data_IF_680138558670
#
_entry.id   IF_680138558670
#
_cell.length_a   1.000
_cell.length_b   1.000
_cell.length_c   1.000
_cell.angle_alpha   90.00
_cell.angle_beta   90.00
_cell.angle_gamma   90.00
#
_symmetry.space_group_name_H-M   'P 1'
#
loop_
_entity.id
_entity.type
_entity.pdbx_description
1 polymer ?
#
# COMPACT_ATOMS: atom_id res chain seq x y z
N UNK A 1 -12.33 -21.16 11.09
CA UNK A 1 -12.56 -21.59 12.68
C UNK A 1 -11.13 -22.20 13.10
N UNK A 2 -10.82 -23.59 12.66
CA UNK A 2 -9.99 -24.28 13.30
C UNK A 2 -8.47 -23.59 13.33
N UNK A 3 -8.05 -23.52 12.06
CA UNK A 3 -6.71 -22.40 11.87
C UNK A 3 -6.12 -21.05 12.75
N UNK A 4 -7.36 -20.16 13.23
CA UNK A 4 -7.20 -19.40 13.98
C UNK A 4 -6.52 -20.05 15.20
N UNK A 5 -7.31 -20.78 16.14
CA UNK A 5 -7.34 -21.42 17.14
C UNK A 5 -5.65 -22.23 17.09
N UNK A 6 -5.14 -22.76 16.08
CA UNK A 6 -3.97 -23.76 16.33
C UNK A 6 -2.64 -22.38 16.08
N UNK A 7 -3.12 -20.99 15.08
CA UNK A 7 -1.93 -20.14 15.07
C UNK A 7 -1.76 -19.28 16.29
N UNK A 8 -2.94 -19.45 17.11
CA UNK A 8 -2.96 -18.78 18.25
C UNK A 8 -2.12 -19.69 19.61
N UNK A 9 -1.97 -21.01 19.18
CA UNK A 9 -1.59 -21.65 20.20
C UNK A 9 -0.07 -21.36 19.46
N UNK A 10 -0.13 -21.48 18.70
CA UNK A 10 1.54 -21.17 17.96
C UNK A 10 2.21 -20.11 18.58
N UNK A 11 1.43 -18.97 18.52
CA UNK A 11 1.82 -17.76 19.08
C UNK A 11 2.50 -17.83 20.50
N UNK A 12 1.77 -18.49 21.30
CA UNK A 12 1.63 -18.18 22.95
C UNK A 12 2.79 -19.67 23.05
N UNK A 13 3.07 -20.64 22.31
CA UNK A 13 4.26 -21.18 22.55
C UNK A 13 5.56 -20.72 21.93
N UNK A 14 5.08 -19.80 21.12
CA UNK A 14 6.81 -18.89 20.62
C UNK A 14 6.97 -17.66 21.93
N UNK A 15 6.11 -17.93 22.76
CA UNK A 15 5.92 -16.32 23.71
C UNK A 15 5.21 -15.30 23.64
N UNK A 16 4.41 -15.07 22.55
CA UNK A 16 3.82 -14.25 22.01
C UNK A 16 1.73 -14.31 23.04
N UNK A 17 1.16 -13.17 22.89
CA UNK A 17 -0.10 -13.31 23.78
C UNK A 17 -1.01 -13.84 22.71
N UNK A 18 -2.42 -14.17 22.74
CA UNK A 18 -3.12 -14.29 22.33
C UNK A 18 -3.99 -13.20 21.67
N UNK A 19 -4.06 -11.87 22.24
CA UNK A 19 -4.12 -10.67 21.66
C UNK A 19 -3.40 -10.28 20.23
N UNK A 20 -1.93 -11.13 20.37
CA UNK A 20 -1.43 -10.53 19.16
C UNK A 20 -1.99 -11.27 17.76
N UNK A 21 -2.49 -12.14 18.19
CA UNK A 21 -3.26 -12.73 16.79
C UNK A 21 -4.06 -11.92 15.93
N UNK A 22 -4.92 -11.22 17.12
CA UNK A 22 -5.53 -9.71 16.34
C UNK A 22 -4.74 -9.00 15.41
N UNK A 23 -3.88 -8.29 16.47
CA UNK A 23 -2.86 -7.45 15.47
C UNK A 23 -2.11 -7.89 14.23
N UNK A 24 -1.98 -9.38 13.77
CA UNK A 24 -1.55 -9.82 13.17
C UNK A 24 -2.22 -9.85 11.71
N UNK A 25 -3.19 -10.31 12.47
CA UNK A 25 -4.76 -10.32 11.61
C UNK A 25 -4.99 -9.04 10.83
N UNK A 26 -5.22 -7.95 11.72
CA UNK A 26 -5.27 -6.84 11.10
C UNK A 26 -4.15 -5.81 9.56
N UNK A 27 -3.25 -6.47 10.21
CA UNK A 27 -1.42 -6.18 9.71
C UNK A 27 -2.02 -6.97 7.94
N UNK A 28 -2.68 -8.47 8.18
CA UNK A 28 -2.97 -9.10 7.18
C UNK A 28 -3.83 -8.64 6.28
N UNK A 29 -5.05 -8.42 6.74
CA UNK A 29 -5.95 -7.31 5.87
C UNK A 29 -5.24 -6.27 5.23
N UNK A 30 -4.25 -5.31 5.95
CA UNK A 30 -4.01 -4.47 5.01
C UNK A 30 -2.65 -4.43 4.12
N UNK A 31 -2.28 -5.45 4.31
CA UNK A 31 -1.59 -6.38 2.72
C UNK A 31 -2.17 -6.84 1.79
N UNK A 32 -3.78 -7.12 2.10
CA UNK A 32 -4.43 -7.55 0.88
C UNK A 32 -4.44 -6.68 -0.46
N UNK A 33 -4.31 -5.56 -0.42
CA UNK A 33 -4.28 -4.99 -1.56
C UNK A 33 -2.85 -4.46 -2.25
N UNK A 34 -1.92 -4.79 -1.16
CA UNK A 34 -0.19 -4.40 -1.54
C UNK A 34 -0.06 -5.64 -2.35
N UNK A 35 -0.51 -6.99 -2.05
CA UNK A 35 -0.05 -8.44 -2.50
C UNK A 35 -0.73 -8.52 -3.56
N UNK A 36 -1.97 -7.85 -3.61
CA UNK A 36 -2.46 -7.97 -5.02
C UNK A 36 -1.91 -7.42 -5.83
N UNK A 37 -1.36 -5.83 -5.91
CA UNK A 37 -1.03 -5.19 -6.45
C UNK A 37 0.49 -5.75 -7.26
N UNK A 38 1.27 -6.40 -6.15
CA UNK A 38 2.57 -7.22 -6.67
C UNK A 38 2.48 -8.29 -7.37
N UNK A 39 0.82 -8.97 -7.32
CA UNK A 39 0.68 -9.80 -8.50
C UNK A 39 0.37 -9.80 -9.71
N UNK A 40 -0.39 -8.71 -9.70
CA UNK A 40 -0.46 -7.95 -10.98
C UNK A 40 0.66 -7.35 -11.80
N UNK A 41 1.50 -7.13 -10.81
CA UNK A 41 2.76 -6.69 -11.65
C UNK A 41 3.71 -7.89 -12.23
N UNK A 42 3.87 -8.98 -10.73
CA UNK A 42 3.95 -9.96 -11.78
C UNK A 42 3.60 -10.79 -13.45
N UNK A 43 2.07 -10.92 -13.19
CA UNK A 43 1.12 -11.39 -14.12
C UNK A 43 1.91 -10.20 -15.65
N UNK A 44 1.47 -9.06 -15.31
CA UNK A 44 2.16 -8.10 -15.99
C UNK A 44 3.27 -8.26 -16.93
N UNK A 45 4.47 -8.78 -16.46
CA UNK A 45 6.01 -8.97 -15.79
C UNK A 45 5.94 -10.46 -17.21
N UNK A 46 5.18 -11.07 -16.71
CA UNK A 46 4.77 -12.14 -17.37
C UNK A 46 4.45 -12.20 -18.87
N UNK A 47 3.47 -11.67 -18.85
CA UNK A 47 2.79 -11.74 -20.35
C UNK A 47 3.67 -10.61 -21.28
N UNK A 48 4.67 -9.21 -20.31
CA UNK A 48 5.21 -8.36 -21.34
C UNK A 48 6.72 -8.91 -21.51
N UNK A 49 7.49 -9.87 -20.68
CA UNK A 49 8.60 -9.77 -20.43
C UNK A 49 9.80 -8.87 -20.48
N UNK A 50 9.01 -7.74 -19.68
CA UNK A 50 9.78 -6.64 -19.60
C UNK A 50 9.94 -6.50 -18.08
N UNK A 51 11.03 -6.58 -17.77
CA UNK A 51 11.32 -6.41 -16.24
C UNK A 51 11.07 -4.94 -15.58
N UNK A 52 10.08 -4.86 -14.38
CA UNK A 52 9.69 -3.53 -13.63
C UNK A 52 11.10 -3.24 -12.88
N UNK A 53 11.31 -2.11 -13.38
CA UNK A 53 12.41 -1.52 -12.57
C UNK A 53 11.90 -1.32 -10.81
N UNK A 54 13.23 -2.19 -10.30
CA UNK A 54 13.13 -1.89 -8.64
C UNK A 54 13.50 -0.31 -8.25
N UNK A 55 12.09 0.95 -8.94
CA UNK A 55 12.82 2.08 -8.19
C UNK A 55 12.94 2.04 -6.32
N UNK A 56 13.48 3.09 -6.13
CA UNK A 56 13.69 3.68 -4.81
C UNK A 56 12.69 3.94 -4.33
N UNK A 57 12.08 3.48 -3.28
CA UNK A 57 10.97 3.67 -2.04
C UNK A 57 11.40 5.38 -1.98
N UNK A 58 10.48 6.74 -2.55
CA UNK A 58 10.41 7.77 -2.06
C UNK A 58 10.51 8.35 -0.41
N UNK A 59 12.06 8.24 -0.43
CA UNK A 59 12.18 9.11 1.06
C UNK A 59 11.16 10.45 1.38
N UNK A 60 10.59 10.89 2.18
CA UNK A 60 10.10 11.59 2.46
C UNK A 60 11.10 12.18 3.70
N UNK A 61 11.48 13.67 3.78
CA UNK A 61 12.48 13.39 5.50
C UNK A 61 12.11 13.30 6.25
N UNK A 62 12.33 11.44 7.11
CA UNK A 62 11.73 11.46 8.24
C UNK A 62 10.43 10.23 8.18
N UNK A 63 10.33 10.11 7.02
CA UNK A 63 9.31 9.06 7.31
C UNK A 63 8.67 8.23 5.57
N UNK A 64 8.86 7.24 5.44
CA UNK A 64 8.81 6.61 3.97
C UNK A 64 6.72 6.72 3.35
N UNK A 65 6.95 7.91 2.61
CA UNK A 65 5.59 8.32 1.76
C UNK A 65 4.98 6.99 1.19
N UNK A 66 3.72 6.52 1.48
CA UNK A 66 2.90 5.86 0.71
C UNK A 66 1.83 6.18 -0.51
N UNK A 67 2.70 5.71 -1.04
CA UNK A 67 2.01 5.89 -2.94
C UNK A 67 0.35 6.15 -2.63
N UNK A 68 -0.21 7.07 -2.87
CA UNK A 68 -1.30 7.52 -3.02
C UNK A 68 -2.78 6.03 -3.32
N UNK A 69 -2.50 5.57 -4.32
CA UNK A 69 -3.04 4.75 -4.85
C UNK A 69 -3.21 3.26 -4.02
N UNK A 70 -2.13 3.10 -3.00
CA UNK A 70 -2.54 2.11 -2.03
C UNK A 70 -3.02 2.75 -1.06
N UNK A 71 -3.13 3.97 -0.21
CA UNK A 71 -4.32 5.06 0.05
C UNK A 71 -5.77 4.54 -0.08
N UNK A 72 -5.50 4.58 -1.40
CA UNK A 72 -7.40 4.57 -2.17
C UNK A 72 -7.55 3.32 -1.78
N UNK A 73 -6.59 2.18 -2.10
CA UNK A 73 -7.28 0.90 -2.61
C UNK A 73 -7.42 0.19 -0.84
N UNK A 74 -6.76 0.56 0.16
CA UNK A 74 -7.37 0.70 2.00
C UNK A 74 -8.31 1.01 1.94
N UNK A 75 -8.80 2.38 1.57
CA UNK A 75 -9.94 2.43 1.85
C UNK A 75 -10.90 2.47 0.75
N UNK A 76 -10.86 1.66 0.09
CA UNK A 76 -12.11 1.00 -1.33
C UNK A 76 -12.15 -0.07 -0.50
N UNK A 77 -11.00 -0.99 0.32
CA UNK A 77 -11.33 -2.29 0.81
C UNK A 77 -12.36 -2.04 2.23
N UNK A 78 -11.97 -0.98 2.62
CA UNK A 78 -12.98 -0.95 4.03
C UNK A 78 -14.02 -0.36 3.42
N UNK A 79 -14.40 0.36 2.46
CA UNK A 79 -15.94 0.97 1.84
C UNK A 79 -16.06 -0.22 1.67
N UNK A 80 -15.97 -1.24 0.76
CA UNK A 80 -16.43 -2.41 0.77
C UNK A 80 -16.96 -3.33 1.61
N UNK A 81 -15.65 -3.78 2.33
CA UNK A 81 -16.03 -4.64 3.82
C UNK A 81 -17.73 -3.59 4.47
N UNK A 82 -17.60 -2.68 4.59
CA UNK A 82 -18.64 -1.76 5.39
C UNK A 82 -19.83 -1.91 4.31
N UNK A 83 -20.10 -1.84 2.79
CA UNK A 83 -20.94 -2.45 1.83
C UNK A 83 -21.48 -3.26 2.00
N UNK A 84 -20.47 -4.75 2.10
CA UNK A 84 -21.20 -6.01 2.38
C UNK A 84 -21.85 -6.50 3.56
N UNK A 85 -21.10 -5.19 4.67
CA UNK A 85 -22.13 -5.52 5.73
C UNK A 85 -23.67 -4.79 5.85
N UNK A 86 -23.85 -3.82 5.16
CA UNK A 86 -25.02 -3.71 4.95
C UNK A 86 -25.80 -4.21 3.93
N UNK A 87 -25.16 -4.66 3.24
CA UNK A 87 -26.26 -5.46 1.86
C UNK A 87 -26.54 -6.84 2.46
N UNK A 88 -25.45 -7.65 3.45
CA UNK A 88 -25.85 -8.56 3.87
C UNK A 88 -26.59 -8.80 5.04
N UNK A 89 -26.90 -7.79 5.76
CA UNK A 89 -27.99 -7.24 6.83
C UNK A 89 -28.99 -7.26 6.32
N UNK A 90 -29.41 -6.58 5.08
CA UNK A 90 -30.50 -6.72 4.65
C UNK A 90 -31.07 -8.17 4.20
N UNK A 91 -30.08 -8.82 3.45
CA UNK A 91 -30.52 -9.79 3.33
C UNK A 91 -30.64 -10.97 4.46
N UNK A 92 -30.33 -10.73 5.74
CA UNK A 92 -30.61 -11.41 6.69
C UNK A 92 -29.50 -12.57 7.10
N UNK A 93 -28.37 -12.29 6.08
CA UNK A 93 -27.16 -13.03 6.15
C UNK A 93 -26.56 -12.77 7.59
N UNK A 94 -26.73 -13.02 8.54
CA UNK A 94 -26.00 -12.75 9.54
C UNK A 94 -24.73 -12.79 9.90
N UNK A 95 -24.23 -14.09 9.42
CA UNK A 95 -23.02 -14.53 9.52
C UNK A 95 -21.74 -13.89 8.67
N UNK A 96 -22.44 -13.72 7.49
CA UNK A 96 -21.53 -12.98 6.61
C UNK A 96 -21.88 -11.35 6.99
N UNK A 97 -22.94 -11.17 7.79
CA UNK A 97 -22.72 -9.69 7.81
C UNK A 97 -21.88 -9.53 8.97
N UNK A 98 -22.07 -10.25 10.37
CA UNK A 98 -21.02 -10.19 11.40
C UNK A 98 -19.36 -10.67 10.81
N UNK A 99 -19.06 -11.45 10.11
CA UNK A 99 -18.02 -11.52 9.34
C UNK A 99 -16.93 -10.33 8.51
N UNK A 100 -17.93 -9.70 8.09
CA UNK A 100 -17.52 -8.28 7.30
C UNK A 100 -17.75 -7.21 7.90
N UNK A 101 -18.43 -6.77 9.22
CA UNK A 101 -18.29 -5.63 10.31
C UNK A 101 -17.24 -6.52 10.93
N UNK A 102 -16.98 -7.69 11.72
CA UNK A 102 -15.30 -7.87 12.18
C UNK A 102 -13.82 -7.25 11.54
N UNK A 103 -14.35 -7.64 10.32
CA UNK A 103 -13.08 -7.20 9.24
C UNK A 103 -13.01 -5.78 9.09
N UNK A 104 -14.25 -4.85 8.87
CA UNK A 104 -14.31 -3.60 8.49
C UNK A 104 -13.30 -3.09 9.88
N UNK A 105 -13.94 -3.51 11.64
CA UNK A 105 -13.25 -3.22 12.31
C UNK A 105 -11.43 -3.32 13.08
N UNK A 106 -11.60 -4.32 11.99
CA UNK A 106 -10.01 -4.74 12.42
C UNK A 106 -9.15 -3.99 10.92
N UNK A 107 -9.76 -3.98 9.74
CA UNK A 107 -8.84 -3.25 8.75
C UNK A 107 -8.68 -1.58 9.47
N UNK A 108 -10.03 -1.07 9.85
CA UNK A 108 -10.08 0.08 10.22
C UNK A 108 -8.83 0.20 11.36
N UNK A 109 -8.67 -0.72 12.47
CA UNK A 109 -8.08 -0.66 13.57
C UNK A 109 -6.27 -0.49 12.82
N UNK A 110 -6.44 -1.32 11.83
CA UNK A 110 -5.42 -1.24 11.07
C UNK A 110 -4.56 -0.25 10.53
N UNK A 111 -5.31 0.58 10.05
CA UNK A 111 -5.20 1.62 9.51
C UNK A 111 -4.79 2.70 10.46
N UNK A 112 -5.53 2.68 11.30
CA UNK A 112 -5.15 3.71 12.28
C UNK A 112 -4.20 3.42 13.04
N UNK A 113 -3.47 2.34 13.03
CA UNK A 113 -2.27 1.87 13.91
C UNK A 113 -1.26 1.94 13.35
N UNK A 114 -1.21 1.37 12.37
CA UNK A 114 -0.07 1.25 11.49
C UNK A 114 0.48 2.09 10.39
N UNK A 115 -0.53 2.84 9.72
CA UNK A 115 -0.46 4.02 8.84
C UNK A 115 -0.90 5.32 9.56
N UNK A 116 -1.84 5.50 10.44
CA UNK A 116 -2.21 7.19 10.78
C UNK A 116 -2.89 7.76 10.23
N UNK A 117 -3.75 8.08 10.73
CA UNK A 117 -4.58 9.38 9.71
C UNK A 117 -4.24 10.67 9.32
N UNK A 118 -2.73 11.00 10.19
CA UNK A 118 -2.29 12.13 9.56
C UNK A 118 -1.24 11.96 8.57
N UNK A 119 -0.73 11.06 9.01
CA UNK A 119 0.51 10.72 7.56
C UNK A 119 -0.51 10.29 5.98
N UNK A 120 -2.10 9.68 5.98
CA UNK A 120 -2.86 9.51 4.56
C UNK A 120 -2.84 10.84 4.53
N UNK A 121 -3.15 11.56 5.57
CA UNK A 121 -3.60 13.17 4.33
C UNK A 121 -2.78 13.36 3.87
N UNK A 122 -1.47 13.62 4.63
CA UNK A 122 0.07 14.64 4.26
C UNK A 122 0.25 13.87 3.13
N UNK A 123 0.46 12.31 2.89
CA UNK A 123 0.97 11.56 1.99
C UNK A 123 -0.02 12.03 0.37
N UNK A 124 -1.24 12.18 0.82
CA UNK A 124 -2.38 12.36 -0.70
C UNK A 124 -2.17 13.66 -0.86
N UNK A 125 -1.84 15.16 -0.08
CA UNK A 125 -1.04 16.32 -0.61
C UNK A 125 0.08 15.90 -1.28
N UNK A 126 0.83 15.31 -0.42
CA UNK A 126 2.24 15.57 -1.14
C UNK A 126 2.25 14.65 -3.04
N UNK A 127 1.38 13.78 -3.18
CA UNK A 127 0.90 13.08 -4.44
C UNK A 127 -0.06 14.50 -4.83
N UNK A 128 -0.40 14.95 -4.80
CA UNK A 128 -1.26 15.70 -5.48
C UNK A 128 -0.48 16.81 -6.10
N UNK A 129 0.60 17.32 -4.79
CA UNK A 129 1.46 18.47 -5.31
C UNK A 129 2.80 18.51 -6.21
N UNK A 130 2.92 16.60 -6.16
CA UNK A 130 3.93 16.38 -7.07
C UNK A 130 4.14 16.47 -8.44
N UNK A 131 4.73 17.52 -9.12
CA UNK A 131 4.62 17.87 -10.46
C UNK A 131 4.87 16.18 -11.63
N UNK A 132 4.24 15.98 -12.49
CA UNK A 132 4.47 14.07 -12.94
C UNK A 132 5.51 14.43 -13.47
N UNK A 133 6.17 13.14 -13.16
CA UNK A 133 7.45 12.11 -12.99
C UNK A 133 8.27 12.30 -14.55
N UNK A 134 7.51 12.66 -15.60
CA UNK A 134 7.83 13.38 -16.57
C UNK A 134 8.30 14.47 -16.74
N UNK A 135 8.01 15.38 -15.68
CA UNK A 135 8.59 16.65 -15.85
C UNK A 135 9.89 16.74 -14.87
N UNK A 136 10.12 15.53 -14.53
CA UNK A 136 11.69 15.80 -13.48
C UNK A 136 12.75 14.50 -14.38
N UNK A 137 12.67 13.93 -14.86
CA UNK A 137 12.95 13.37 -16.02
C UNK A 137 14.07 14.29 -17.09
N UNK A 138 13.06 14.88 -17.98
CA UNK A 138 13.45 15.87 -18.99
C UNK A 138 14.52 17.15 -18.73
N UNK A 139 14.30 17.46 -17.61
CA UNK A 139 14.92 18.30 -17.11
C UNK A 139 16.53 18.23 -16.51
N UNK A 140 16.57 16.84 -16.17
CA UNK A 140 17.96 16.43 -15.65
C UNK A 140 18.33 16.08 -17.39
N UNK A 141 18.21 15.25 -18.14
CA UNK A 141 18.61 15.21 -19.58
C UNK A 141 18.60 16.19 -20.13
N UNK A 142 18.16 17.57 -19.63
CA UNK A 142 18.24 18.50 -20.56
C UNK A 142 19.26 19.16 -20.10
N UNK A 143 19.45 19.19 -18.84
CA UNK A 143 20.77 19.45 -17.83
C UNK A 143 21.89 18.95 -18.21
N UNK A 144 21.97 17.64 -18.19
CA UNK A 144 23.16 16.50 -18.68
C UNK A 144 23.52 16.59 -20.44
N UNK A 145 22.60 17.06 -20.93
CA UNK A 145 23.08 17.57 -22.58
C UNK A 145 23.31 18.92 -22.15
N UNK A 146 23.10 19.64 -21.60
CA UNK A 146 23.50 21.39 -21.81
C UNK A 146 25.55 21.26 -20.97
N UNK A 147 25.81 20.19 -19.88
CA UNK A 147 26.58 20.15 -19.16
C UNK A 147 27.48 19.52 -20.52
N UNK A 148 27.87 18.58 -21.29
CA UNK A 148 27.97 17.91 -22.12
C UNK A 148 28.32 18.33 -23.31
N UNK A 149 27.69 19.49 -23.83
CA UNK A 149 27.61 20.26 -25.07
C UNK A 149 28.70 21.50 -24.42
N UNK A 150 28.57 21.96 -23.42
CA UNK A 150 29.37 22.84 -22.93
C UNK A 150 30.74 22.92 -22.96
N UNK A 151 31.16 21.26 -22.21
CA UNK A 151 32.19 20.72 -22.28
C UNK A 151 32.98 19.98 -23.68
N UNK A 152 32.03 20.06 -24.82
CA UNK A 152 33.16 20.28 -26.08
C UNK A 152 33.63 21.64 -26.29
N UNK A 153 32.48 22.12 -26.23
CA UNK A 153 32.88 23.98 -26.81
C UNK A 153 34.16 24.34 -26.26
N UNK A 154 34.51 23.86 -24.97
CA UNK A 154 36.07 24.20 -24.25
C UNK A 154 36.78 23.29 -24.76
N UNK A 155 36.90 22.04 -25.36
CA UNK A 155 37.79 21.35 -26.04
C UNK A 155 38.13 21.53 -27.70
N UNK A 156 37.81 22.87 -28.03
CA UNK A 156 37.33 23.03 -29.48
C UNK A 156 38.35 24.15 -29.42
N UNK A 157 38.35 24.69 -28.40
CA UNK A 157 39.57 26.70 -28.12
C UNK A 157 41.03 25.64 -27.94
#
# INVERSE_FOLDING_TARGET
>A
MPYFILYGMDLVRMGYKWIDLIQIYSLNLLLIPVNLAGVFMSINQAITGKQIPFSRTPKVIGRTSMPSLYIVAEFSLLAQLLFGFITNYMYRNWIYSIYNLGNAILLGYAIFKFIGLRSCWEDILLSINRPPEDTVSHWVEQRVAIDLEGAKDLQER
#
